data_IF_936048288635
#
_entry.id   IF_936048288635
#
_cell.length_a   1.000
_cell.length_b   1.000
_cell.length_c   1.000
_cell.angle_alpha   90.00
_cell.angle_beta   90.00
_cell.angle_gamma   90.00
#
_symmetry.space_group_name_H-M   'P 1'
#
loop_
_entity.id
_entity.type
_entity.pdbx_description
1 polymer ?
#
# COMPACT_ATOMS: atom_id res chain seq x y z
N UNK A 1 -40.25 28.78 -20.50
CA UNK A 1 -39.83 28.54 -20.46
C UNK A 1 -38.25 28.44 -19.68
N UNK A 2 -37.68 27.41 -18.78
CA UNK A 2 -36.48 28.26 -18.04
C UNK A 2 -36.21 26.62 -17.96
N UNK A 3 -34.72 26.10 -18.25
CA UNK A 3 -33.90 24.80 -18.21
C UNK A 3 -34.10 24.27 -16.62
N UNK A 4 -33.71 22.69 -16.55
CA UNK A 4 -33.09 22.00 -15.86
C UNK A 4 -33.98 20.36 -15.76
N UNK A 5 -33.56 19.47 -15.29
CA UNK A 5 -32.09 19.02 -15.67
C UNK A 5 -32.37 17.19 -15.27
N UNK A 6 -31.76 16.47 -14.83
CA UNK A 6 -31.79 14.91 -14.56
C UNK A 6 -31.86 15.09 -13.12
N UNK A 7 -33.21 14.47 -13.67
CA UNK A 7 -33.36 13.39 -12.30
C UNK A 7 -33.46 13.21 -10.76
N UNK A 8 -33.93 13.11 -10.32
CA UNK A 8 -33.48 12.99 -8.51
C UNK A 8 -32.88 11.44 -8.53
N UNK A 9 -33.48 10.46 -9.14
CA UNK A 9 -33.61 9.10 -9.04
C UNK A 9 -32.14 8.61 -9.99
N UNK A 10 -31.61 9.42 -10.78
CA UNK A 10 -30.48 9.27 -11.52
C UNK A 10 -29.65 9.91 -10.86
N UNK A 11 -29.29 10.98 -10.50
CA UNK A 11 -28.46 11.21 -9.37
C UNK A 11 -28.11 10.75 -8.20
N UNK A 12 -29.26 9.76 -7.46
CA UNK A 12 -28.78 8.39 -6.74
C UNK A 12 -28.43 7.50 -6.70
N UNK A 13 -27.91 7.41 -8.12
CA UNK A 13 -27.26 5.61 -8.49
C UNK A 13 -26.14 6.05 -9.32
N UNK A 14 -26.02 7.44 -9.18
CA UNK A 14 -24.19 8.00 -9.72
C UNK A 14 -23.44 8.21 -8.35
N UNK A 15 -23.98 8.37 -7.27
CA UNK A 15 -23.17 8.57 -6.30
C UNK A 15 -22.88 7.42 -5.78
N UNK A 16 -23.61 6.77 -5.40
CA UNK A 16 -23.59 5.28 -5.21
C UNK A 16 -22.46 4.15 -5.59
N UNK A 17 -22.68 4.60 -7.00
CA UNK A 17 -21.66 4.04 -7.77
C UNK A 17 -19.99 4.81 -7.27
N UNK A 18 -20.34 5.67 -7.34
CA UNK A 18 -19.25 6.64 -7.02
C UNK A 18 -18.31 6.30 -6.10
N UNK A 19 -18.95 6.21 -4.63
CA UNK A 19 -18.18 5.88 -3.60
C UNK A 19 -17.99 4.22 -3.37
N UNK A 20 -18.79 3.59 -3.55
CA UNK A 20 -18.49 1.93 -4.37
C UNK A 20 -17.51 1.92 -4.91
N UNK A 21 -17.24 2.51 -5.83
CA UNK A 21 -15.78 2.48 -6.44
C UNK A 21 -14.87 3.02 -5.50
N UNK A 22 -14.86 3.71 -4.64
CA UNK A 22 -13.91 4.37 -3.93
C UNK A 22 -13.25 3.84 -2.94
N UNK A 23 -13.79 2.65 -2.53
CA UNK A 23 -12.96 1.53 -1.47
C UNK A 23 -13.78 0.02 -1.59
N UNK A 24 -13.74 -0.92 -2.42
CA UNK A 24 -13.59 -2.46 -2.70
C UNK A 24 -11.84 -2.40 -2.24
N UNK A 25 -11.84 -3.02 -1.28
CA UNK A 25 -11.73 -2.84 0.27
C UNK A 25 -11.03 -2.17 1.02
N UNK A 26 -11.24 -1.37 2.36
CA UNK A 26 -10.54 -0.82 3.08
C UNK A 26 -9.57 -2.64 3.58
N UNK A 27 -9.72 -3.41 3.60
CA UNK A 27 -8.95 -5.04 3.58
C UNK A 27 -8.34 -5.31 2.85
N UNK A 28 -9.03 -5.36 1.30
CA UNK A 28 -8.19 -5.10 0.20
C UNK A 28 -6.76 -4.39 0.19
N UNK A 29 -7.00 -3.38 0.06
CA UNK A 29 -6.10 -1.68 0.18
C UNK A 29 -5.27 -2.61 1.11
N UNK A 30 -5.45 -2.80 2.31
CA UNK A 30 -4.77 -2.83 3.57
C UNK A 30 -3.97 -4.35 3.31
N UNK A 31 -4.11 -5.25 2.71
CA UNK A 31 -3.81 -6.62 2.34
C UNK A 31 -2.57 -6.40 1.11
N UNK A 32 -2.97 -5.45 0.26
CA UNK A 32 -1.77 -4.98 -0.61
C UNK A 32 -0.89 -4.66 0.16
N UNK A 33 -1.03 -3.69 0.50
CA UNK A 33 -0.05 -2.11 1.78
C UNK A 33 1.17 -3.37 2.03
N UNK A 34 0.24 -4.55 3.27
CA UNK A 34 0.65 -5.75 3.59
C UNK A 34 1.50 -6.58 2.80
N UNK A 35 1.27 -7.13 1.58
CA UNK A 35 2.40 -7.76 0.68
C UNK A 35 3.27 -6.87 0.48
N UNK A 36 3.28 -5.90 -0.13
CA UNK A 36 4.18 -4.04 -0.40
C UNK A 36 5.36 -4.43 0.98
N UNK A 37 4.74 -3.96 1.94
CA UNK A 37 5.65 -3.96 3.19
C UNK A 37 6.53 -5.35 3.24
N UNK A 38 6.12 -6.59 3.09
CA UNK A 38 6.38 -7.90 3.06
C UNK A 38 7.75 -8.28 2.11
N UNK A 39 7.39 -8.04 1.09
CA UNK A 39 8.56 -7.86 -0.25
C UNK A 39 9.36 -6.47 -0.02
N UNK A 40 8.74 -5.35 0.56
CA UNK A 40 10.07 -4.85 0.95
C UNK A 40 10.89 -4.41 2.29
N UNK A 41 10.72 -5.78 3.11
CA UNK A 41 11.44 -6.08 4.18
C UNK A 41 12.11 -7.32 3.56
N UNK A 42 11.60 -8.15 2.91
CA UNK A 42 12.65 -9.03 1.91
C UNK A 42 13.51 -8.63 1.61
N UNK A 43 13.42 -7.47 0.60
CA UNK A 43 14.50 -6.76 -0.17
C UNK A 43 15.12 -5.63 0.33
N UNK A 44 15.02 -5.53 1.45
CA UNK A 44 15.87 -4.56 2.42
C UNK A 44 16.45 -5.27 3.34
N UNK A 45 16.62 -6.79 3.72
CA UNK A 45 17.03 -7.27 4.74
C UNK A 45 18.07 -6.67 5.27
N UNK A 46 19.32 -6.91 4.41
CA UNK A 46 20.81 -6.14 4.62
C UNK A 46 20.12 -4.66 5.64
N UNK A 47 19.59 -3.71 5.12
CA UNK A 47 19.59 -2.60 6.02
C UNK A 47 18.96 -2.49 7.10
N UNK A 48 17.64 -3.50 7.32
CA UNK A 48 17.09 -3.92 8.76
C UNK A 48 18.11 -4.66 9.43
N UNK A 49 18.62 -5.15 9.15
CA UNK A 49 20.06 -6.60 9.71
C UNK A 49 20.82 -5.17 10.36
N UNK A 50 21.70 -4.22 9.41
CA UNK A 50 22.17 -3.52 10.32
C UNK A 50 21.97 -2.44 11.36
N UNK A 51 20.14 -1.98 11.17
CA UNK A 51 19.81 -1.03 11.93
C UNK A 51 19.60 -1.78 13.35
N UNK A 52 18.98 -3.30 13.09
CA UNK A 52 18.80 -3.90 14.09
C UNK A 52 20.06 -4.10 15.18
N UNK A 53 21.21 -4.37 14.23
CA UNK A 53 22.40 -4.60 14.81
C UNK A 53 22.97 -3.44 15.99
N UNK A 54 22.83 -2.38 14.97
CA UNK A 54 22.61 -0.79 15.45
C UNK A 54 21.82 -0.42 17.03
N UNK A 55 21.00 -0.82 17.12
CA UNK A 55 19.47 -0.65 18.08
C UNK A 55 19.64 -1.78 19.30
N UNK A 56 20.32 -2.93 19.24
CA UNK A 56 20.96 -4.27 20.42
C UNK A 56 21.94 -3.39 20.70
N UNK A 57 23.05 -2.54 20.27
CA UNK A 57 23.96 -2.13 20.79
C UNK A 57 23.68 -0.83 21.75
N UNK A 58 22.72 -0.16 21.11
CA UNK A 58 22.19 1.58 21.88
C UNK A 58 21.21 1.66 22.71
N UNK A 59 20.07 0.87 22.68
CA UNK A 59 19.17 0.59 23.60
C UNK A 59 18.20 1.90 23.30
N UNK A 60 18.54 2.61 24.45
CA UNK A 60 17.33 3.73 24.60
C UNK A 60 18.17 5.20 23.74
N UNK A 61 19.56 4.92 23.64
CA UNK A 61 19.99 6.11 22.64
C UNK A 61 20.18 5.68 20.73
N UNK A 62 18.94 4.91 20.83
CA UNK A 62 19.05 4.01 18.94
C UNK A 62 18.84 5.98 18.68
N UNK A 63 17.82 6.47 19.02
CA UNK A 63 17.11 7.60 18.04
C UNK A 63 18.37 8.89 17.69
N UNK A 64 19.86 8.57 18.53
CA UNK A 64 20.92 9.73 18.34
C UNK A 64 21.66 8.78 17.59
N UNK A 65 21.95 7.31 18.07
CA UNK A 65 23.60 6.98 17.70
C UNK A 65 23.27 5.64 16.45
N UNK A 66 21.78 5.80 15.91
CA UNK A 66 21.37 4.69 14.82
C UNK A 66 20.95 5.69 13.44
N UNK A 67 20.94 6.58 13.84
CA UNK A 67 20.95 8.03 12.66
C UNK A 67 21.16 6.86 10.76
N UNK A 68 22.04 7.06 10.77
CA UNK A 68 22.93 6.56 9.54
C UNK A 68 22.18 5.37 9.01
N UNK A 69 22.31 4.05 10.15
CA UNK A 69 20.96 3.09 9.49
C UNK A 69 19.94 3.13 9.41
N UNK A 70 19.25 4.29 10.72
CA UNK A 70 17.89 3.93 10.28
C UNK A 70 17.70 4.67 8.32
N UNK A 71 18.47 5.76 8.38
CA UNK A 71 17.84 6.64 7.02
C UNK A 71 18.29 5.84 6.08
N UNK A 72 19.48 4.33 5.88
CA UNK A 72 19.81 3.18 5.24
C UNK A 72 18.66 2.80 4.81
N UNK A 73 17.38 2.17 5.71
CA UNK A 73 17.06 1.65 6.16
C UNK A 73 15.74 2.31 5.17
N UNK A 74 15.37 3.17 5.57
CA UNK A 74 14.03 4.01 4.77
C UNK A 74 14.31 4.19 4.19
N UNK A 75 15.65 4.64 3.06
CA UNK A 75 15.69 4.65 2.00
C UNK A 75 15.76 3.81 1.40
N UNK A 76 16.06 2.24 1.46
CA UNK A 76 15.62 1.05 0.71
C UNK A 76 14.44 1.14 0.77
N UNK A 77 13.54 1.17 2.24
CA UNK A 77 12.08 0.69 2.15
C UNK A 77 11.36 1.63 1.23
N UNK A 78 11.80 3.12 1.17
CA UNK A 78 11.00 3.48 0.17
C UNK A 78 10.81 3.52 -1.79
N UNK A 79 12.11 2.57 -1.65
CA UNK A 79 12.30 2.05 -3.34
C UNK A 79 11.66 1.03 -3.63
N UNK A 80 10.97 0.00 -2.77
CA UNK A 80 9.84 -0.66 -2.58
C UNK A 80 8.77 -0.49 -2.25
N UNK A 81 8.29 0.36 -1.78
CA UNK A 81 7.22 1.12 -1.54
C UNK A 81 6.79 2.19 -2.13
N UNK A 82 6.52 2.00 -3.31
CA UNK A 82 5.86 2.65 -4.43
C UNK A 82 4.64 2.88 -4.72
N UNK A 83 3.90 3.51 -5.15
CA UNK A 83 2.59 3.57 -5.99
C UNK A 83 2.45 1.84 -6.82
N UNK A 84 3.61 2.03 -7.37
CA UNK A 84 3.50 0.72 -8.62
C UNK A 84 3.72 -0.37 -8.31
N UNK A 85 4.36 -0.47 -6.87
CA UNK A 85 4.43 -1.21 -6.55
C UNK A 85 3.53 -1.61 -5.55
N UNK A 86 2.25 -1.18 -5.23
CA UNK A 86 1.30 -1.32 -4.85
C UNK A 86 0.14 -1.57 -5.94
N UNK A 87 0.38 -1.07 -7.34
CA UNK A 87 -0.70 -1.59 -8.91
C UNK A 87 -0.14 -2.79 -9.39
N UNK A 88 1.48 -3.07 -9.27
CA UNK A 88 1.75 -4.17 -9.43
C UNK A 88 0.98 -5.14 -8.47
N UNK A 89 0.55 -5.39 -7.55
CA UNK A 89 0.35 -6.52 -6.51
C UNK A 89 -1.42 -6.52 -6.39
N UNK A 90 -1.96 -5.38 -6.93
CA UNK A 90 -3.36 -5.16 -7.46
C UNK A 90 -3.63 -6.08 -8.48
N UNK A 91 -2.95 -5.74 -9.48
CA UNK A 91 -2.83 -6.06 -10.88
C UNK A 91 -2.92 -7.49 -11.00
N UNK A 92 -1.67 -8.19 -9.95
CA UNK A 92 -1.52 -9.96 -10.28
C UNK A 92 -3.00 -10.66 -8.96
N UNK A 93 -3.21 -10.12 -8.10
CA UNK A 93 -4.44 -10.37 -8.18
C UNK A 93 -6.03 -10.05 -8.63
N UNK A 94 -5.64 -9.69 -9.38
CA UNK A 94 -7.42 -9.44 -10.37
C UNK A 94 -7.03 -10.34 -11.38
N UNK A 95 -5.59 -10.78 -11.99
CA UNK A 95 -5.48 -11.51 -12.53
C UNK A 95 -6.17 -13.18 -12.00
N UNK A 96 -5.52 -13.39 -10.55
CA UNK A 96 -5.00 -14.56 -10.02
C UNK A 96 -6.92 -15.01 -9.65
N UNK A 97 -7.73 -13.96 -9.47
CA UNK A 97 -8.99 -13.85 -9.72
C UNK A 97 -10.11 -14.25 -10.51
N UNK A 98 -9.31 -13.55 -11.69
CA UNK A 98 -10.30 -13.81 -13.22
C UNK A 98 -9.77 -15.44 -13.29
N UNK A 99 -8.25 -15.68 -13.54
CA UNK A 99 -7.60 -17.48 -13.45
C UNK A 99 -8.95 -18.22 -12.69
N UNK A 100 -9.13 -18.14 -11.18
CA UNK A 100 -10.29 -19.04 -10.53
C UNK A 100 -11.63 -18.73 -10.84
N UNK A 101 -12.12 -17.88 -11.48
CA UNK A 101 -13.25 -17.52 -12.01
C UNK A 101 -13.64 -18.45 -13.13
N UNK A 102 -12.87 -19.13 -13.94
CA UNK A 102 -12.82 -19.54 -15.25
C UNK A 102 -12.84 -21.48 -15.53
N UNK A 103 -13.18 -21.63 -14.01
CA UNK A 103 -13.02 -23.23 -13.94
C UNK A 103 -13.96 -23.55 -12.72
#
# INVERSE_FOLDING_TARGET
GWSRAMSLNEARKDDSNRESRLRKTFPEEKRIADIVKSDAVAACKKEIEEFASCEKANGLFVIFNCRLQNEMMNECMKRHMTQEDHDKVRSKREQERLATSNH
#
